data_IF_585316106716
#
_entry.id   IF_585316106716
#
_cell.length_a   1.000
_cell.length_b   1.000
_cell.length_c   1.000
_cell.angle_alpha   90.00
_cell.angle_beta   90.00
_cell.angle_gamma   90.00
#
_symmetry.space_group_name_H-M   'P 1'
#
loop_
_entity.id
_entity.type
_entity.pdbx_description
1 polymer ?
#
# COMPACT_ATOMS: atom_id res chain seq x y z
N UNK A 1 -15.00 -0.01 2.51
CA UNK A 1 -13.98 -1.28 2.28
C UNK A 1 -14.45 -1.51 0.96
N UNK A 2 -13.18 -0.96 -0.02
CA UNK A 2 -13.16 -1.95 -1.38
C UNK A 2 -13.25 -2.73 -1.51
N UNK A 3 -13.89 -3.37 -2.67
CA UNK A 3 -14.18 -4.79 -2.96
C UNK A 3 -12.77 -5.50 -3.55
N UNK A 4 -12.63 -6.72 -3.76
CA UNK A 4 -11.44 -7.53 -4.27
C UNK A 4 -10.85 -6.62 -5.63
N UNK A 5 -12.04 -6.61 -6.78
CA UNK A 5 -12.24 -6.10 -8.13
C UNK A 5 -11.49 -4.71 -8.15
N UNK A 6 -11.76 -3.81 -6.74
CA UNK A 6 -11.81 -2.65 -6.66
C UNK A 6 -10.23 -2.23 -6.10
N UNK A 7 -9.48 -3.38 -5.30
CA UNK A 7 -8.09 -3.27 -4.54
C UNK A 7 -7.58 -3.91 -6.02
N UNK A 8 -7.91 -4.48 -7.19
CA UNK A 8 -7.39 -4.65 -8.11
C UNK A 8 -6.88 -4.11 -8.81
N UNK A 9 -8.22 -3.18 -9.38
CA UNK A 9 -7.73 -2.49 -10.17
C UNK A 9 -7.23 -1.37 -9.46
N UNK A 10 -6.98 -0.91 -8.17
CA UNK A 10 -6.48 0.43 -7.34
C UNK A 10 -4.63 0.05 -7.69
N UNK A 11 -4.32 -1.82 -7.23
CA UNK A 11 -2.85 -1.55 -7.15
C UNK A 11 -2.45 -1.96 -8.41
N UNK A 12 -2.80 -2.74 -9.06
CA UNK A 12 -2.04 -3.66 -10.17
C UNK A 12 -1.72 -2.20 -11.49
N UNK A 13 -0.32 -3.06 -11.26
CA UNK A 13 0.22 -1.58 -12.76
C UNK A 13 0.81 -1.01 -12.53
N UNK A 14 0.46 0.00 -10.87
CA UNK A 14 1.14 0.75 -10.37
C UNK A 14 2.09 1.09 -9.39
N UNK A 15 2.78 2.39 -9.21
CA UNK A 15 3.05 2.67 -8.48
C UNK A 15 1.97 3.72 -7.52
N UNK A 16 2.96 3.33 -6.12
CA UNK A 16 1.86 3.97 -5.32
C UNK A 16 2.79 4.25 -3.82
N UNK A 17 2.83 5.55 -3.61
CA UNK A 17 3.64 6.55 -2.50
C UNK A 17 2.68 5.48 -1.02
N UNK A 18 3.33 5.87 -0.33
CA UNK A 18 2.57 4.93 1.17
C UNK A 18 3.52 6.37 2.20
N UNK A 19 1.59 6.52 3.27
CA UNK A 19 2.34 7.73 3.86
C UNK A 19 1.39 6.98 5.25
N UNK A 20 2.49 7.68 6.05
CA UNK A 20 2.03 8.06 7.91
C UNK A 20 0.51 8.67 7.76
N UNK A 21 -0.14 8.10 8.62
CA UNK A 21 -1.74 8.34 8.52
C UNK A 21 -1.66 9.88 9.50
N UNK A 22 -0.89 9.86 10.61
CA UNK A 22 -0.97 10.75 11.54
C UNK A 22 -0.22 11.97 10.95
N UNK A 23 0.81 11.33 10.18
CA UNK A 23 1.92 13.01 9.79
C UNK A 23 2.09 13.22 8.55
N UNK A 24 1.33 12.59 7.45
CA UNK A 24 1.49 12.55 6.32
C UNK A 24 2.73 12.36 6.01
N UNK A 25 3.80 11.59 6.38
CA UNK A 25 5.21 11.79 5.92
C UNK A 25 5.18 10.60 4.63
N UNK A 26 5.86 10.76 3.92
CA UNK A 26 6.09 9.88 3.10
C UNK A 26 6.95 8.31 3.48
N UNK A 27 6.66 7.18 3.60
CA UNK A 27 7.40 6.30 4.21
C UNK A 27 8.07 5.46 3.31
N UNK A 28 7.07 4.84 2.06
CA UNK A 28 8.13 4.01 1.11
C UNK A 28 6.73 4.74 -0.56
N UNK A 29 7.52 3.70 -1.07
CA UNK A 29 6.88 3.82 -2.65
C UNK A 29 6.70 2.13 -2.88
N UNK A 30 5.74 1.70 -3.54
CA UNK A 30 5.54 0.37 -4.18
C UNK A 30 5.06 0.08 -5.55
N UNK A 31 5.74 -0.63 -6.15
CA UNK A 31 5.33 -0.84 -7.16
C UNK A 31 5.20 -2.17 -7.74
N UNK A 32 3.43 -2.47 -7.79
CA UNK A 32 2.74 -3.84 -8.12
C UNK A 32 2.82 -4.27 -9.20
N UNK A 33 3.87 -5.34 -9.85
CA UNK A 33 3.66 -5.60 -10.85
C UNK A 33 2.43 -6.73 -11.30
N UNK A 34 2.03 -6.81 -12.72
CA UNK A 34 0.72 -7.96 -13.08
C UNK A 34 1.09 -9.14 -12.56
N UNK A 35 2.13 -9.58 -12.94
CA UNK A 35 3.21 -10.70 -12.60
C UNK A 35 3.15 -11.18 -11.19
N UNK A 36 2.68 -10.62 -9.94
CA UNK A 36 2.37 -10.82 -8.84
C UNK A 36 3.59 -10.99 -8.20
N UNK A 37 4.42 -9.54 -8.94
CA UNK A 37 5.70 -9.49 -7.94
C UNK A 37 5.51 -8.20 -7.24
N UNK A 38 6.15 -7.25 -6.59
CA UNK A 38 6.24 -6.01 -6.24
C UNK A 38 7.32 -5.28 -5.65
N UNK A 39 7.65 -4.44 -5.51
CA UNK A 39 9.53 -3.60 -5.35
C UNK A 39 8.97 -2.59 -4.70
N UNK A 40 9.45 -2.69 -3.09
CA UNK A 40 9.27 -1.48 -2.44
C UNK A 40 10.54 -0.43 -2.29
N UNK A 41 10.65 0.68 -2.20
CA UNK A 41 10.88 1.62 -2.22
C UNK A 41 10.97 2.53 -0.78
N UNK A 42 12.09 2.32 -0.04
CA UNK A 42 12.26 3.31 1.15
C UNK A 42 12.41 4.74 0.94
N UNK A 43 12.12 5.75 1.79
CA UNK A 43 12.33 7.03 1.80
C UNK A 43 13.83 7.55 1.31
N UNK A 44 14.85 6.61 2.35
CA UNK A 44 15.97 6.72 1.79
C UNK A 44 16.91 5.83 0.13
N UNK A 45 15.94 5.61 -0.56
CA UNK A 45 16.23 5.23 -1.63
C UNK A 45 16.63 3.53 -1.85
N UNK A 46 16.58 2.88 -0.47
CA UNK A 46 16.97 1.27 -0.69
C UNK A 46 15.46 0.84 -1.28
N UNK A 47 15.89 0.06 -1.47
CA UNK A 47 14.68 -1.03 -2.51
C UNK A 47 14.88 -2.32 -2.73
N UNK A 48 13.82 -3.18 -2.10
CA UNK A 48 13.95 -4.88 -2.14
C UNK A 48 12.56 -4.99 -3.09
N UNK A 49 13.08 -6.23 -3.57
CA UNK A 49 11.96 -7.12 -4.22
C UNK A 49 10.67 -7.65 -3.22
N UNK A 50 9.79 -8.60 -3.51
CA UNK A 50 8.53 -9.04 -2.73
C UNK A 50 7.50 -9.55 -4.34
N UNK A 51 6.55 -10.45 -3.37
CA UNK A 51 5.29 -10.87 -3.69
C UNK A 51 4.20 -10.06 -3.28
N UNK A 52 3.07 -9.90 -4.45
CA UNK A 52 1.88 -9.40 -3.86
C UNK A 52 0.99 -10.40 -4.04
N UNK A 53 -0.62 -10.44 -3.90
CA UNK A 53 -1.67 -10.97 -3.84
C UNK A 53 -3.08 -10.64 -3.30
N UNK A 54 -3.86 -11.22 -3.94
CA UNK A 54 -5.46 -11.15 -3.03
C UNK A 54 -5.82 -12.42 -2.35
N UNK A 55 -6.47 -12.32 -1.29
CA UNK A 55 -7.38 -13.06 -0.40
C UNK A 55 -8.58 -12.22 0.24
N UNK A 56 -9.86 -12.66 -0.65
CA UNK A 56 -10.98 -12.05 -0.33
C UNK A 56 -10.83 -10.64 -0.70
N UNK A 57 -10.79 -10.07 0.27
CA UNK A 57 -11.14 -8.38 0.59
C UNK A 57 -9.93 -7.68 0.71
N UNK A 58 -8.62 -8.65 0.72
CA UNK A 58 -7.39 -7.97 1.86
C UNK A 58 -6.08 -8.45 0.75
N UNK A 59 -5.59 -7.52 0.59
CA UNK A 59 -3.71 -7.45 -0.36
C UNK A 59 -3.37 -7.79 0.41
N UNK A 60 -2.48 -8.18 0.08
CA UNK A 60 -1.28 -8.94 1.16
C UNK A 60 0.24 -8.18 0.29
N UNK A 61 1.46 -7.95 1.08
CA UNK A 61 2.80 -8.53 0.45
C UNK A 61 3.30 -9.13 1.25
N UNK A 62 4.82 -9.94 0.63
CA UNK A 62 6.02 -10.60 1.78
C UNK A 62 7.04 -10.00 0.55
N UNK A 63 7.88 -9.69 1.07
CA UNK A 63 9.26 -8.95 0.76
C UNK A 63 10.71 -9.87 1.60
N UNK A 64 11.29 -9.52 0.85
CA UNK A 64 12.57 -10.74 1.58
C UNK A 64 13.18 -10.75 2.73
N UNK A 65 13.09 -9.43 3.48
CA UNK A 65 13.49 -8.88 4.70
C UNK A 65 12.51 -7.70 5.23
N UNK A 66 12.01 -6.86 4.76
CA UNK A 66 11.06 -6.22 5.10
C UNK A 66 10.16 -6.96 6.17
N UNK A 67 9.92 -6.73 7.73
CA UNK A 67 9.19 -7.25 8.62
C UNK A 67 8.97 -8.77 8.63
N UNK A 68 10.61 -9.14 8.15
CA UNK A 68 11.03 -10.18 8.89
C UNK A 68 10.66 -11.32 7.73
N UNK A 69 10.30 -11.00 6.12
CA UNK A 69 9.84 -11.50 5.00
C UNK A 69 8.20 -12.08 5.63
N UNK A 70 7.55 -12.05 6.53
CA UNK A 70 6.03 -12.04 6.76
C UNK A 70 5.23 -11.68 5.67
N UNK A 71 4.38 -12.52 5.45
CA UNK A 71 2.91 -11.86 4.66
C UNK A 71 2.67 -10.58 5.70
N UNK A 72 2.19 -9.18 4.91
CA UNK A 72 1.38 -8.34 5.63
C UNK A 72 0.03 -8.26 4.81
N UNK A 73 -0.69 -8.51 5.77
CA UNK A 73 -2.81 -7.97 5.32
C UNK A 73 -2.91 -6.49 5.41
N UNK A 74 -3.51 -6.41 4.07
CA UNK A 74 -4.54 -4.91 4.17
C UNK A 74 -5.59 -5.02 3.68
N UNK A 75 -6.44 -4.50 4.10
CA UNK A 75 -7.73 -4.09 3.92
C UNK A 75 -7.73 -2.80 3.04
N UNK A 76 -8.37 -1.98 1.86
CA UNK A 76 -8.37 -0.51 1.63
C UNK A 76 -9.62 -0.12 1.37
N UNK A 77 -9.44 1.29 2.38
CA UNK A 77 -10.94 2.03 2.31
C UNK A 77 -10.50 3.49 1.15
N UNK A 78 -11.57 3.35 0.32
CA UNK A 78 -11.38 4.65 -0.78
C UNK A 78 -11.92 6.11 0.14
N UNK A 79 -10.65 6.78 0.19
CA UNK A 79 -10.82 8.06 0.60
C UNK A 79 -11.30 9.06 -0.46
N UNK A 80 -10.47 9.05 -1.36
CA UNK A 80 -10.85 9.98 -2.98
C UNK A 80 -10.49 9.22 -3.91
N UNK A 81 -11.07 9.51 -5.26
CA UNK A 81 -9.59 9.17 -6.36
C UNK A 81 -8.54 9.07 -6.45
N UNK A 82 -7.74 7.88 -6.30
CA UNK A 82 -7.06 7.44 -6.25
C UNK A 82 -6.01 7.41 -4.91
N UNK A 83 -6.86 7.76 -3.55
CA UNK A 83 -6.66 7.97 -2.58
C UNK A 83 -6.96 6.82 -2.11
N UNK A 84 -6.17 5.94 -0.58
CA UNK A 84 -7.00 4.74 0.00
C UNK A 84 -6.04 4.85 1.00
N UNK A 85 -7.05 5.00 2.07
CA UNK A 85 -5.65 4.38 3.23
C UNK A 85 -6.44 2.73 3.11
N UNK A 86 -4.87 2.36 4.22
CA UNK A 86 -4.92 0.65 4.55
C UNK A 86 -5.14 0.98 5.66
N UNK A 87 -6.13 -0.06 5.81
CA UNK A 87 -5.94 -0.83 7.31
C UNK A 87 -5.36 -2.02 7.50
N UNK A 88 -4.67 -2.34 8.84
CA UNK A 88 -4.16 -3.38 9.14
C UNK A 88 -5.44 -4.67 9.58
N UNK A 89 -5.76 -5.37 9.62
CA UNK A 89 -6.29 -6.77 9.63
C UNK A 89 -7.16 -6.80 10.94
N UNK A 90 -6.70 -6.37 12.05
CA UNK A 90 -6.98 -6.00 12.57
C UNK A 90 -7.60 -4.72 13.13
N UNK A 91 -7.95 -3.79 11.83
CA UNK A 91 -8.47 -2.62 12.08
C UNK A 91 -7.91 -1.76 12.47
N UNK A 92 -6.51 -1.70 13.17
CA UNK A 92 -5.94 -0.35 12.83
C UNK A 92 -5.02 0.26 11.83
N UNK A 93 -5.11 1.41 11.99
CA UNK A 93 -4.60 2.18 10.59
C UNK A 93 -3.15 2.05 10.19
N UNK A 94 -2.77 1.53 9.18
CA UNK A 94 -1.58 1.53 8.19
C UNK A 94 -0.66 2.73 7.50
N UNK A 95 -1.16 2.41 6.46
CA UNK A 95 -0.98 3.95 5.63
C UNK A 95 -2.06 3.97 4.96
N UNK A 96 -1.94 5.65 4.00
CA UNK A 96 -2.47 5.85 3.26
C UNK A 96 -1.78 5.70 1.85
N UNK A 97 -2.25 5.15 0.28
CA UNK A 97 -1.42 4.99 -0.62
C UNK A 97 -2.11 5.99 -1.54
N UNK A 98 -1.36 6.35 -2.63
CA UNK A 98 -1.56 7.15 -3.77
C UNK A 98 -0.89 7.08 -4.17
N UNK A 99 -0.96 7.46 -5.95
CA UNK A 99 0.09 7.35 -7.07
C UNK A 99 0.59 9.08 -6.92
N UNK A 100 0.35 9.73 -6.16
CA UNK A 100 0.69 11.21 -6.20
C UNK A 100 1.80 11.12 -5.17
N UNK A 101 3.07 11.97 -5.36
CA UNK A 101 4.21 12.93 -5.07
C UNK A 101 3.87 13.08 -3.66
N UNK A 102 2.98 13.56 -3.64
CA UNK A 102 2.52 14.26 -2.16
C UNK A 102 1.36 14.12 -1.58
N UNK A 103 0.88 13.85 -0.12
CA UNK A 103 -0.74 13.93 0.18
C UNK A 103 -1.44 15.40 -0.04
N UNK A 104 -2.53 15.11 -0.68
CA UNK A 104 -3.25 16.44 -0.29
C UNK A 104 -3.72 16.69 0.83
N UNK A 105 -3.75 18.10 1.40
CA UNK A 105 -4.14 18.73 2.40
C UNK A 105 -5.28 17.87 3.04
N UNK A 106 -5.78 18.03 4.67
CA UNK A 106 -6.91 17.11 4.74
C UNK A 106 -7.33 15.80 4.72
N UNK A 107 -6.47 14.83 4.69
CA UNK A 107 -6.18 13.91 4.36
C UNK A 107 -5.72 12.87 5.49
N UNK A 108 -4.41 13.51 5.93
CA UNK A 108 -4.14 13.14 7.10
C UNK A 108 -4.20 13.89 8.51
N UNK A 109 -4.55 13.41 10.04
CA UNK A 109 -4.89 13.63 10.96
C UNK A 109 -5.32 12.25 11.50
#
# INVERSE_FOLDING_TARGET
>A
MMTPDDVHRFLMGRTLNAFDPATGARAAAVTYRPDGTCALRFADGAEEGGIWGLEGDTYWTRYDQFRGGERNGFRLELLREDIAQAWHVDGSRAFIQTPLEELPEGIAG
#
